data_IF_453345145789
#
_entry.id   IF_453345145789
#
_cell.length_a   1.000
_cell.length_b   1.000
_cell.length_c   1.000
_cell.angle_alpha   90.00
_cell.angle_beta   90.00
_cell.angle_gamma   90.00
#
_symmetry.space_group_name_H-M   'P 1'
#
loop_
_entity.id
_entity.type
_entity.pdbx_description
1 polymer ?
#
# COMPACT_ATOMS: atom_id res chain seq x y z
N UNK A 1 -68.37 -4.30 8.61
CA UNK A 1 -67.56 -5.23 7.44
C UNK A 1 -66.56 -4.27 7.08
N UNK A 2 -65.70 -2.76 7.90
CA UNK A 2 -64.76 -2.56 7.77
C UNK A 2 -63.19 -3.25 7.10
N UNK A 3 -63.10 -3.47 5.67
CA UNK A 3 -62.09 -3.87 5.60
C UNK A 3 -61.33 -2.92 5.10
N UNK A 4 -59.96 -2.93 6.07
CA UNK A 4 -58.57 -1.61 6.40
C UNK A 4 -58.15 -1.67 4.32
N UNK A 5 -58.44 -0.32 4.65
CA UNK A 5 -58.21 0.36 3.19
C UNK A 5 -56.25 0.33 3.25
N UNK A 6 -55.53 0.23 4.04
CA UNK A 6 -54.03 0.06 3.78
C UNK A 6 -53.34 -0.99 3.38
N UNK A 7 -54.25 -1.80 3.05
CA UNK A 7 -53.42 -3.48 2.35
C UNK A 7 -53.56 -2.74 1.37
N UNK A 8 -53.51 -1.96 -0.19
CA UNK A 8 -53.78 -1.61 -1.60
C UNK A 8 -53.05 -1.23 -2.08
N UNK A 9 -52.07 -0.57 -1.77
CA UNK A 9 -50.78 0.43 -2.43
C UNK A 9 -49.32 0.23 -1.64
N UNK A 10 -48.85 -1.58 -1.29
CA UNK A 10 -47.80 -1.88 -1.61
C UNK A 10 -47.40 -2.13 -3.02
N UNK A 11 -47.64 -0.53 -3.48
CA UNK A 11 -46.79 -0.44 -5.19
C UNK A 11 -45.53 -0.89 -4.92
N UNK A 12 -44.81 -2.22 -5.03
CA UNK A 12 -43.95 -3.11 -4.72
C UNK A 12 -42.52 -2.05 -4.54
N UNK A 13 -41.82 -1.59 -3.79
CA UNK A 13 -40.46 -1.89 -3.35
C UNK A 13 -39.59 -2.25 -4.08
N UNK A 14 -39.59 -2.11 -5.38
CA UNK A 14 -38.60 -3.43 -5.96
C UNK A 14 -37.19 -2.92 -6.46
N UNK A 15 -36.21 -3.38 -6.10
CA UNK A 15 -35.04 -3.47 -6.57
C UNK A 15 -35.19 -3.52 -8.11
N UNK A 16 -34.57 -2.27 -8.66
CA UNK A 16 -34.42 -2.13 -10.61
C UNK A 16 -34.21 -3.32 -11.02
N UNK A 17 -34.88 -3.81 -11.92
CA UNK A 17 -34.67 -4.89 -12.70
C UNK A 17 -33.12 -4.62 -12.81
N UNK A 18 -32.11 -3.48 -13.20
CA UNK A 18 -31.57 -3.41 -14.13
C UNK A 18 -30.17 -3.81 -12.81
N UNK A 19 -30.43 -3.28 -11.74
CA UNK A 19 -29.62 -4.06 -10.55
C UNK A 19 -29.65 -5.36 -9.51
N UNK A 20 -30.80 -6.23 -10.23
CA UNK A 20 -31.02 -7.30 -9.19
C UNK A 20 -29.99 -8.15 -9.13
N UNK A 21 -29.05 -8.53 -9.87
CA UNK A 21 -28.08 -9.39 -10.25
C UNK A 21 -26.42 -8.82 -9.51
N UNK A 22 -27.09 -7.15 -9.19
CA UNK A 22 -25.64 -6.87 -8.65
C UNK A 22 -25.02 -7.69 -7.26
N UNK A 23 -24.06 -6.73 -7.15
CA UNK A 23 -23.41 -7.36 -5.45
C UNK A 23 -23.20 -6.11 -4.62
N UNK A 24 -22.65 -5.98 -3.52
CA UNK A 24 -22.00 -5.12 -3.01
C UNK A 24 -20.74 -5.94 -2.46
N UNK A 25 -19.72 -5.06 -2.06
CA UNK A 25 -18.20 -5.41 -1.55
C UNK A 25 -17.79 -4.98 -0.59
N UNK A 26 -17.72 -6.20 1.01
CA UNK A 26 -16.23 -6.00 1.66
C UNK A 26 -15.13 -6.12 1.63
N UNK A 27 -14.03 -5.37 1.24
CA UNK A 27 -12.72 -6.24 1.29
C UNK A 27 -12.37 -6.14 2.49
N UNK A 28 -11.03 -6.51 3.09
CA UNK A 28 -10.43 -7.16 4.04
C UNK A 28 -9.05 -7.77 4.17
N UNK A 29 -8.41 -7.81 4.93
CA UNK A 29 -7.12 -8.94 5.17
C UNK A 29 -7.37 -10.20 5.24
N UNK A 30 -7.02 -11.00 4.75
CA UNK A 30 -7.21 -12.47 5.10
C UNK A 30 -6.94 -12.70 6.88
N UNK A 31 -6.14 -11.87 7.63
CA UNK A 31 -6.07 -12.16 8.40
C UNK A 31 -6.90 -11.72 9.11
N UNK A 32 -7.80 -11.11 9.16
CA UNK A 32 -9.49 -10.82 9.84
C UNK A 32 -9.88 -11.67 10.11
N UNK A 33 -10.42 -12.52 8.61
CA UNK A 33 -10.79 -13.95 8.61
C UNK A 33 -11.30 -14.85 9.99
N UNK A 34 -10.05 -15.08 10.81
CA UNK A 34 -10.15 -15.81 11.62
C UNK A 34 -11.17 -15.22 13.27
N UNK A 35 -11.13 -14.29 13.06
CA UNK A 35 -12.00 -13.05 13.99
C UNK A 35 -13.24 -12.88 13.68
N UNK A 36 -13.32 -12.81 12.33
CA UNK A 36 -14.58 -12.60 11.62
C UNK A 36 -15.77 -13.58 11.87
N UNK A 37 -14.55 -15.12 11.45
CA UNK A 37 -15.05 -16.13 11.92
C UNK A 37 -15.89 -16.12 13.09
N UNK A 38 -14.91 -15.87 14.06
CA UNK A 38 -15.49 -16.49 15.13
C UNK A 38 -16.66 -15.17 16.17
N UNK A 39 -16.42 -14.06 15.63
CA UNK A 39 -17.47 -13.03 15.83
C UNK A 39 -18.54 -12.22 15.23
N UNK A 40 -18.44 -12.71 14.26
CA UNK A 40 -19.42 -12.12 12.64
C UNK A 40 -18.41 -10.88 12.61
N UNK A 41 -19.06 -10.56 11.19
CA UNK A 41 -18.77 -9.40 10.43
C UNK A 41 -19.28 -8.37 11.09
N UNK A 42 -18.41 -7.27 12.19
CA UNK A 42 -19.19 -6.34 12.82
C UNK A 42 -18.82 -4.87 12.23
N UNK A 43 -19.47 -4.14 12.65
CA UNK A 43 -19.53 -2.59 12.70
C UNK A 43 -18.43 -2.32 13.92
N UNK A 44 -17.60 -0.56 13.34
CA UNK A 44 -16.62 -0.18 13.83
C UNK A 44 -17.61 -0.36 15.55
N UNK A 45 -18.30 0.44 15.46
CA UNK A 45 -18.75 0.53 17.16
C UNK A 45 -18.87 -0.71 17.95
N UNK A 46 -19.69 -1.91 17.15
CA UNK A 46 -19.69 -3.18 18.17
C UNK A 46 -18.14 -3.77 18.26
N UNK A 47 -17.20 -3.52 17.18
CA UNK A 47 -15.72 -3.77 17.48
C UNK A 47 -15.46 -3.54 18.18
N UNK A 48 -15.42 -1.86 18.54
CA UNK A 48 -14.86 -1.71 19.91
C UNK A 48 -15.52 -1.33 21.16
N UNK A 49 -16.85 -1.41 20.99
CA UNK A 49 -17.96 -2.33 22.12
C UNK A 49 -17.03 -3.50 22.61
N UNK A 50 -17.12 -4.61 22.08
CA UNK A 50 -16.45 -6.13 22.02
C UNK A 50 -14.87 -5.91 22.51
N UNK A 51 -14.17 -5.18 22.35
CA UNK A 51 -12.76 -5.20 22.07
C UNK A 51 -12.30 -6.29 21.38
N UNK A 52 -12.78 -6.17 20.26
CA UNK A 52 -12.15 -7.08 18.98
C UNK A 52 -11.26 -6.42 18.05
N UNK A 53 -9.75 -6.65 17.94
CA UNK A 53 -9.11 -6.06 17.49
C UNK A 53 -8.99 -6.68 15.95
N UNK A 54 -8.86 -6.08 15.18
CA UNK A 54 -8.53 -6.77 12.96
C UNK A 54 -7.10 -5.65 12.73
N UNK A 55 -6.72 -6.33 12.00
CA UNK A 55 -5.63 -6.00 11.34
C UNK A 55 -5.85 -4.18 10.23
N UNK A 56 -5.94 -3.48 10.85
CA UNK A 56 -6.73 -1.86 10.65
C UNK A 56 -5.81 -1.70 9.28
N UNK A 57 -6.36 -1.97 8.18
CA UNK A 57 -6.17 -1.30 6.90
C UNK A 57 -6.79 0.28 6.82
N UNK A 58 -7.11 0.53 7.89
CA UNK A 58 -7.72 2.16 7.34
C UNK A 58 -7.22 3.16 8.05
N UNK A 59 -7.69 4.66 7.35
CA UNK A 59 -6.63 5.40 7.14
C UNK A 59 -7.44 6.41 8.54
N UNK A 60 -6.52 7.05 9.54
CA UNK A 60 -7.17 7.53 10.86
C UNK A 60 -8.25 8.55 10.38
N UNK A 61 -7.91 9.12 9.03
CA UNK A 61 -8.67 10.58 9.06
C UNK A 61 -10.34 10.01 8.72
N UNK A 62 -10.01 9.10 7.93
CA UNK A 62 -11.23 8.71 7.46
C UNK A 62 -12.84 8.03 8.41
N UNK A 63 -11.83 7.17 9.93
CA UNK A 63 -12.23 6.82 10.72
C UNK A 63 -12.85 8.15 11.60
N UNK A 64 -12.08 8.98 11.76
CA UNK A 64 -12.55 10.31 12.25
C UNK A 64 -13.73 10.93 12.06
N UNK A 65 -14.08 10.88 10.55
CA UNK A 65 -15.32 11.34 9.78
C UNK A 65 -16.15 10.67 10.44
N UNK A 66 -16.19 9.27 9.74
CA UNK A 66 -16.68 8.16 9.94
C UNK A 66 -17.68 7.72 11.46
N UNK A 67 -17.19 8.68 12.31
CA UNK A 67 -17.14 8.23 13.79
C UNK A 67 -18.53 9.18 13.97
N UNK A 68 -18.35 10.23 13.39
CA UNK A 68 -19.59 11.59 13.60
C UNK A 68 -20.50 11.67 12.46
N UNK A 69 -20.08 11.38 11.44
CA UNK A 69 -21.00 10.80 10.09
C UNK A 69 -22.55 10.64 10.51
N UNK A 70 -24.13 11.06 10.72
CA UNK A 70 -25.29 11.00 10.58
C UNK A 70 -25.61 10.25 9.65
N UNK A 71 -26.10 9.12 10.13
CA UNK A 71 -27.29 8.11 9.30
C UNK A 71 -28.69 8.20 9.20
N UNK A 72 -29.61 9.19 8.76
CA UNK A 72 -31.00 10.28 9.00
C UNK A 72 -31.74 8.65 8.54
N UNK A 73 -31.67 7.66 7.69
CA UNK A 73 -32.97 6.93 7.43
C UNK A 73 -33.44 6.10 8.50
N UNK A 74 -32.37 5.41 9.22
CA UNK A 74 -32.59 5.02 10.70
C UNK A 74 -32.86 5.40 11.61
N UNK A 75 -32.94 5.49 12.87
CA UNK A 75 -33.10 6.20 13.92
C UNK A 75 -31.83 6.74 14.56
N UNK A 76 -31.21 7.47 14.69
CA UNK A 76 -30.32 8.42 14.47
C UNK A 76 -29.05 7.49 14.79
N UNK A 77 -28.29 6.91 13.72
CA UNK A 77 -26.97 6.02 13.67
C UNK A 77 -26.58 6.71 13.36
N UNK A 78 -24.60 6.46 13.39
CA UNK A 78 -23.74 6.93 12.87
C UNK A 78 -22.85 5.70 11.58
N UNK A 79 -22.30 6.68 10.57
CA UNK A 79 -21.78 5.45 9.78
C UNK A 79 -20.84 4.31 10.85
N UNK A 80 -19.97 4.44 11.57
CA UNK A 80 -19.76 3.67 12.52
C UNK A 80 -20.58 2.16 13.03
N UNK A 81 -21.56 2.62 12.61
CA UNK A 81 -22.49 1.81 13.41
C UNK A 81 -23.01 0.71 12.53
N UNK A 82 -22.84 0.83 11.62
CA UNK A 82 -22.40 -0.09 9.79
C UNK A 82 -21.02 -0.86 9.58
N UNK A 83 -21.56 -2.12 8.75
CA UNK A 83 -21.01 -2.65 8.33
C UNK A 83 -20.91 -2.05 7.20
N UNK A 84 -19.60 -1.49 6.36
CA UNK A 84 -19.52 -1.10 4.99
C UNK A 84 -18.90 -1.51 3.74
N UNK A 85 -20.21 -1.56 2.64
CA UNK A 85 -19.77 -2.90 1.36
C UNK A 85 -20.01 -1.59 0.30
N UNK A 86 -18.63 -1.41 -0.81
CA UNK A 86 -18.60 -0.80 -1.67
C UNK A 86 -19.73 -1.54 -2.87
N UNK A 87 -20.37 -0.63 -3.90
CA UNK A 87 -21.06 -1.15 -4.72
C UNK A 87 -19.65 -1.52 -6.03
N UNK A 88 -18.72 -0.68 -5.82
CA UNK A 88 -17.30 -0.84 -6.52
C UNK A 88 -16.67 -1.99 -6.59
N UNK A 89 -16.34 -2.66 -7.22
CA UNK A 89 -15.24 -4.21 -7.13
C UNK A 89 -13.87 -3.24 -6.46
N UNK A 90 -13.42 -2.33 -6.87
CA UNK A 90 -12.22 -1.85 -6.73
C UNK A 90 -12.18 -0.04 -6.79
N UNK A 91 -11.93 0.17 -5.22
CA UNK A 91 -12.17 1.49 -4.76
C UNK A 91 -10.87 2.38 -4.71
N UNK A 92 -11.01 4.04 -4.35
CA UNK A 92 -9.88 5.25 -4.91
C UNK A 92 -9.20 4.96 -2.89
N UNK A 93 -10.44 4.01 -2.15
CA UNK A 93 -9.71 3.33 -0.53
C UNK A 93 -8.72 2.60 -0.68
N UNK A 94 -9.41 1.40 -1.23
CA UNK A 94 -8.14 0.19 -1.07
C UNK A 94 -6.95 0.90 -2.34
N UNK A 95 -6.93 1.59 -3.33
CA UNK A 95 -5.74 2.40 -3.47
C UNK A 95 -4.71 2.54 -3.17
N UNK A 96 -5.52 3.43 -2.03
CA UNK A 96 -4.69 3.98 -0.89
C UNK A 96 -4.03 3.23 0.22
N UNK A 97 -5.02 2.09 0.45
CA UNK A 97 -4.34 1.07 1.18
C UNK A 97 -2.80 0.69 0.70
N UNK A 98 -3.29 0.24 -0.10
CA UNK A 98 -1.88 -0.44 -1.31
C UNK A 98 -0.93 0.44 -1.08
N UNK A 99 -0.75 1.83 -1.15
CA UNK A 99 0.62 2.65 -1.20
C UNK A 99 0.82 2.84 0.25
N UNK A 100 0.10 2.77 0.91
CA UNK A 100 0.73 2.18 2.31
C UNK A 100 1.82 1.35 2.49
N UNK A 101 1.67 0.44 1.46
CA UNK A 101 2.71 -0.31 1.18
C UNK A 101 2.77 -1.48 2.61
N UNK A 102 1.61 -1.40 3.79
CA UNK A 102 1.37 -2.32 4.86
C UNK A 102 0.70 -4.05 4.57
N UNK A 103 0.62 -3.89 3.08
CA UNK A 103 0.27 -5.39 3.18
C UNK A 103 0.33 -5.77 1.53
N UNK A 104 0.85 -6.74 1.46
CA UNK A 104 0.19 -7.29 0.02
C UNK A 104 -0.73 -7.46 -0.45
N UNK A 105 -1.62 -6.90 -1.99
CA UNK A 105 -2.58 -7.20 -2.05
C UNK A 105 -2.98 -8.74 -2.35
N UNK A 106 -2.10 -9.84 -2.40
CA UNK A 106 -2.87 -10.78 -2.48
C UNK A 106 -3.32 -11.33 -1.26
N UNK A 107 -3.08 -10.53 -0.01
CA UNK A 107 -3.85 -10.67 0.97
C UNK A 107 -4.91 -10.95 0.90
N UNK A 108 -5.56 -9.15 0.40
CA UNK A 108 -6.77 -8.92 0.39
C UNK A 108 -8.09 -9.91 -0.30
N UNK A 109 -8.57 -9.68 0.42
CA UNK A 109 -9.93 -10.96 0.28
C UNK A 109 -11.55 -9.63 -0.12
N UNK A 110 -12.24 -10.57 -0.86
CA UNK A 110 -13.30 -9.91 -0.63
C UNK A 110 -15.03 -10.82 -0.04
N UNK A 111 -15.89 -10.23 0.14
CA UNK A 111 -17.08 -10.77 0.89
C UNK A 111 -18.02 -10.09 -0.37
N UNK A 112 -18.93 -11.12 -1.36
CA UNK A 112 -19.38 -10.30 -1.80
C UNK A 112 -20.91 -10.76 -1.53
N UNK A 113 -21.94 -9.73 -1.42
CA UNK A 113 -23.00 -9.62 -1.03
C UNK A 113 -23.91 -8.98 -2.11
N UNK A 114 -25.16 -10.50 -2.30
CA UNK A 114 -26.21 -9.69 -3.45
C UNK A 114 -26.98 -8.46 -3.00
N UNK A 115 -26.97 -7.37 -3.94
CA UNK A 115 -27.68 -6.17 -3.57
C UNK A 115 -29.07 -6.09 -3.45
N UNK A 116 -29.92 -7.62 -3.10
CA UNK A 116 -31.17 -7.86 -2.73
C UNK A 116 -31.15 -7.47 -1.20
N UNK A 117 -30.14 -7.59 -0.13
CA UNK A 117 -29.66 -7.45 1.26
C UNK A 117 -30.66 -5.88 1.17
N UNK A 118 -30.91 -5.14 0.44
CA UNK A 118 -31.01 -3.59 0.47
C UNK A 118 -32.86 -3.42 1.25
N UNK A 119 -33.63 -4.81 0.71
CA UNK A 119 -34.81 -5.04 1.30
C UNK A 119 -35.04 -4.79 2.48
N UNK A 120 -33.76 -5.22 3.31
CA UNK A 120 -33.80 -5.40 4.69
C UNK A 120 -34.11 -4.31 5.39
N UNK A 121 -34.76 -4.13 6.43
CA UNK A 121 -34.91 -2.78 6.98
C UNK A 121 -33.89 -2.30 8.07
N UNK A 122 -32.66 -2.97 8.15
CA UNK A 122 -31.17 -2.88 8.73
C UNK A 122 -30.58 -2.41 7.46
N UNK A 123 -30.78 -2.46 6.44
CA UNK A 123 -29.77 -2.01 5.48
C UNK A 123 -30.01 -0.42 5.11
N UNK A 124 -29.15 0.06 4.67
CA UNK A 124 -29.29 1.94 3.93
C UNK A 124 -28.29 1.71 3.17
N UNK A 125 -28.22 2.63 2.12
CA UNK A 125 -27.14 2.72 0.82
C UNK A 125 -26.93 4.31 0.72
N UNK A 126 -25.60 5.06 0.34
CA UNK A 126 -25.16 6.18 -0.40
C UNK A 126 -25.13 6.14 -1.49
N UNK A 127 -24.94 7.45 -1.66
CA UNK A 127 -25.10 7.79 -3.69
C UNK A 127 -23.54 8.00 -3.58
N UNK A 128 -22.59 7.92 -2.69
CA UNK A 128 -21.15 8.40 -2.31
C UNK A 128 -20.87 8.10 -1.33
N UNK A 129 -19.09 8.30 -1.29
CA UNK A 129 -18.51 7.62 0.23
C UNK A 129 -19.10 8.24 1.53
N UNK A 130 -19.15 7.62 2.10
CA UNK A 130 -19.82 7.97 3.26
C UNK A 130 -19.05 8.28 4.41
N UNK A 131 -17.86 9.17 4.07
CA UNK A 131 -16.85 9.89 4.88
C UNK A 131 -16.08 11.25 4.43
N UNK A 132 -17.01 11.81 3.52
CA UNK A 132 -16.61 13.13 3.36
C UNK A 132 -17.00 14.56 3.92
N UNK A 133 -16.55 15.42 3.69
CA UNK A 133 -17.07 16.57 4.74
C UNK A 133 -18.42 16.98 4.99
N UNK A 134 -18.75 17.18 3.47
CA UNK A 134 -20.55 17.29 3.54
C UNK A 134 -20.96 15.53 3.23
N UNK A 135 -21.77 15.30 4.05
CA UNK A 135 -22.23 14.02 4.04
C UNK A 135 -23.26 13.59 2.85
N UNK A 136 -22.80 12.36 2.41
CA UNK A 136 -23.26 11.71 1.12
C UNK A 136 -25.38 12.03 1.44
N UNK A 137 -26.09 11.88 -0.05
CA UNK A 137 -26.95 11.49 0.35
C UNK A 137 -27.42 9.81 1.29
N UNK A 138 -28.41 9.99 1.62
CA UNK A 138 -28.46 8.49 1.98
C UNK A 138 -30.11 8.16 1.87
N UNK A 139 -30.02 6.56 1.22
CA UNK A 139 -31.30 5.95 1.24
C UNK A 139 -31.67 4.71 1.81
N UNK A 140 -33.19 4.42 2.19
CA UNK A 140 -33.31 2.78 2.31
C UNK A 140 -34.78 2.68 1.76
N UNK A 141 -34.84 3.64 0.53
CA UNK A 141 -36.04 2.87 -0.57
C UNK A 141 -35.10 2.14 -1.58
N UNK A 142 -35.25 0.68 -1.87
CA UNK A 142 -34.38 0.47 -3.14
C UNK A 142 -34.82 1.15 -4.75
N UNK A 143 -35.74 1.44 -4.42
CA UNK A 143 -36.12 1.95 -6.02
C UNK A 143 -34.59 3.22 -6.18
N UNK A 144 -34.41 4.05 -5.22
CA UNK A 144 -33.36 5.04 -5.13
C UNK A 144 -31.87 4.59 -5.55
N UNK A 145 -31.57 2.85 -6.00
CA UNK A 145 -30.58 2.56 -6.59
C UNK A 145 -30.19 3.35 -7.67
N UNK A 146 -31.88 3.80 -8.69
CA UNK A 146 -31.20 4.70 -9.73
C UNK A 146 -30.95 6.05 -9.47
N UNK A 147 -30.82 6.48 -8.25
CA UNK A 147 -29.99 7.93 -8.43
C UNK A 147 -28.08 7.26 -8.16
N UNK A 148 -28.11 6.51 -7.90
CA UNK A 148 -26.80 6.38 -7.89
C UNK A 148 -25.91 6.39 -9.07
N UNK A 149 -24.53 6.81 -9.10
CA UNK A 149 -24.13 6.89 -10.97
C UNK A 149 -23.12 6.13 -11.03
N UNK A 150 -24.14 4.90 -11.59
CA UNK A 150 -23.23 3.31 -11.72
C UNK A 150 -22.57 3.49 -12.83
N UNK A 151 -22.08 4.43 -13.89
CA UNK A 151 -21.51 4.78 -14.75
C UNK A 151 -19.94 5.18 -13.81
N UNK A 152 -20.15 5.98 -13.06
CA UNK A 152 -18.76 6.27 -12.41
C UNK A 152 -18.31 5.26 -11.03
N UNK A 153 -19.80 4.16 -10.36
CA UNK A 153 -19.07 3.14 -9.72
C UNK A 153 -18.22 2.00 -10.74
N UNK A 154 -18.70 1.85 -12.19
CA UNK A 154 -18.87 0.61 -12.71
C UNK A 154 -17.42 1.29 -13.22
N UNK A 155 -16.72 2.66 -13.62
CA UNK A 155 -15.73 3.15 -14.21
C UNK A 155 -14.36 2.75 -13.52
N UNK A 156 -13.59 2.55 -14.30
CA UNK A 156 -11.94 2.17 -14.54
C UNK A 156 -11.03 3.37 -14.48
N UNK A 157 -11.41 4.37 -14.19
CA UNK A 157 -10.88 5.96 -14.13
C UNK A 157 -11.59 6.79 -13.46
N UNK A 158 -10.83 7.35 -12.16
CA UNK A 158 -11.32 8.26 -11.39
C UNK A 158 -10.41 9.64 -10.97
N UNK A 159 -9.19 10.01 -12.46
CA UNK A 159 -8.99 11.26 -12.55
C UNK A 159 -9.14 12.39 -11.82
N UNK A 160 -8.90 13.65 -11.39
CA UNK A 160 -9.14 14.05 -10.67
C UNK A 160 -9.88 15.53 -11.51
N UNK A 161 -10.68 15.85 -10.74
CA UNK A 161 -10.84 16.59 -9.49
C UNK A 161 -12.90 15.86 -9.37
N UNK A 162 -12.99 15.92 -7.86
CA UNK A 162 -14.59 15.68 -7.19
C UNK A 162 -15.37 15.94 -7.91
N UNK A 163 -16.84 15.44 -8.42
CA UNK A 163 -16.99 14.57 -7.09
C UNK A 163 -17.28 13.11 -7.47
N UNK A 164 -16.27 12.49 -9.01
CA UNK A 164 -15.97 11.48 -9.32
C UNK A 164 -15.63 10.12 -8.51
N UNK A 165 -14.88 10.86 -7.80
CA UNK A 165 -13.75 9.76 -7.20
C UNK A 165 -14.64 9.93 -5.87
N UNK A 166 -15.92 10.20 -5.63
CA UNK A 166 -16.63 10.05 -3.84
C UNK A 166 -17.81 9.53 -4.80
N UNK A 167 -18.30 9.25 -5.51
CA UNK A 167 -19.37 8.89 -6.04
C UNK A 167 -19.33 7.28 -6.80
N UNK A 168 -17.98 7.00 -6.86
CA UNK A 168 -17.41 5.00 -6.95
C UNK A 168 -17.45 5.05 -5.91
N UNK A 169 -17.29 5.27 -4.30
CA UNK A 169 -17.02 4.64 -2.93
C UNK A 169 -18.65 4.77 -2.64
N UNK A 170 -19.40 4.71 -3.33
CA UNK A 170 -21.04 4.84 -2.71
C UNK A 170 -21.08 3.33 -2.21
N UNK A 171 -21.52 3.18 -1.07
CA UNK A 171 -21.56 2.38 -0.44
C UNK A 171 -23.21 1.48 0.20
N UNK A 172 -23.19 0.16 0.31
CA UNK A 172 -24.07 -0.22 1.07
C UNK A 172 -24.11 -0.20 2.31
N UNK A 173 -24.60 -0.19 3.55
CA UNK A 173 -24.53 -0.16 4.75
C UNK A 173 -25.31 -0.87 5.47
N UNK A 174 -24.90 -1.91 6.06
CA UNK A 174 -25.74 -2.80 7.34
C UNK A 174 -25.77 -2.56 8.55
N UNK A 175 -26.69 -2.48 9.47
CA UNK A 175 -26.65 -1.91 10.31
C UNK A 175 -26.03 -3.30 11.12
N UNK A 176 -25.25 -2.91 12.59
CA UNK A 176 -24.45 -3.62 13.45
C UNK A 176 -23.73 -4.58 12.79
N UNK A 177 -24.04 -6.21 12.03
CA UNK A 177 -23.22 -6.77 11.75
C UNK A 177 -24.02 -7.43 10.13
N UNK A 178 -23.05 -8.24 9.18
CA UNK A 178 -23.43 -8.88 8.10
C UNK A 178 -22.93 -10.24 8.68
N UNK A 179 -24.13 -11.20 8.23
CA UNK A 179 -23.97 -12.43 8.97
C UNK A 179 -23.36 -12.99 7.33
N UNK A 180 -22.44 -14.48 7.98
CA UNK A 180 -21.32 -14.90 6.93
C UNK A 180 -22.88 -15.70 6.10
N UNK A 181 -23.88 -16.25 6.45
CA UNK A 181 -24.66 -16.55 5.60
C UNK A 181 -25.48 -15.77 4.42
N UNK A 182 -24.97 -14.27 4.66
CA UNK A 182 -25.68 -13.40 4.00
C UNK A 182 -24.56 -13.19 2.35
N UNK A 183 -23.54 -14.22 3.05
CA UNK A 183 -22.16 -13.70 1.69
C UNK A 183 -22.80 -14.59 0.52
N UNK A 184 -22.83 -14.60 -0.45
CA UNK A 184 -22.97 -15.43 -1.95
C UNK A 184 -21.04 -16.27 -2.27
N UNK A 185 -20.72 -15.07 -2.17
CA UNK A 185 -19.05 -15.38 -2.44
C UNK A 185 -17.97 -15.08 -2.43
N UNK A 186 -16.87 -15.66 -1.95
CA UNK A 186 -15.28 -14.93 -0.91
C UNK A 186 -14.75 -14.46 -2.36
N UNK A 187 -14.11 -13.33 -3.25
CA UNK A 187 -12.90 -13.59 -3.89
C UNK A 187 -11.21 -13.49 -3.29
N UNK A 188 -10.83 -14.11 -3.96
CA UNK A 188 -9.59 -14.25 -3.46
C UNK A 188 -8.33 -14.23 -4.49
N UNK A 189 -6.89 -13.64 -4.26
CA UNK A 189 -5.74 -13.10 -5.23
C UNK A 189 -5.67 -15.16 -6.17
N UNK A 190 -5.59 -15.81 -5.48
CA UNK A 190 -4.95 -17.39 -5.93
C UNK A 190 -5.23 -18.95 -4.88
N UNK A 191 -5.12 -19.91 -5.49
CA UNK A 191 -5.41 -21.17 -5.38
C UNK A 191 -5.17 -21.51 -3.45
N UNK A 192 -3.51 -20.85 -3.52
CA UNK A 192 -3.24 -20.97 -2.14
C UNK A 192 -3.94 -20.30 -0.54
N UNK A 193 -4.26 -19.05 -1.73
CA UNK A 193 -5.51 -18.48 -0.12
C UNK A 193 -6.71 -18.96 -0.31
N UNK A 194 -7.52 -19.58 -1.48
CA UNK A 194 -8.78 -20.10 -1.45
C UNK A 194 -8.59 -21.85 -0.82
N UNK A 195 -7.44 -22.33 -0.17
CA UNK A 195 -7.02 -23.17 0.47
C UNK A 195 -7.09 -22.84 2.02
N UNK A 196 -6.31 -21.98 2.24
CA UNK A 196 -6.33 -21.32 3.68
C UNK A 196 -7.39 -20.81 4.02
N UNK A 197 -8.76 -20.32 3.26
CA UNK A 197 -9.74 -19.71 3.73
C UNK A 197 -10.81 -21.16 4.05
N UNK A 198 -10.93 -21.99 3.05
CA UNK A 198 -11.47 -23.04 3.19
C UNK A 198 -10.79 -23.99 4.74
N UNK A 199 -9.71 -24.39 4.65
CA UNK A 199 -9.42 -24.54 6.36
C UNK A 199 -10.14 -24.25 7.17
N UNK A 200 -9.71 -22.33 7.34
CA UNK A 200 -10.10 -21.94 8.61
C UNK A 200 -12.31 -22.10 8.60
N UNK A 201 -12.61 -22.04 7.16
CA UNK A 201 -13.95 -22.25 7.61
C UNK A 201 -14.24 -23.63 8.38
N UNK A 202 -13.22 -24.64 7.86
CA UNK A 202 -13.96 -25.86 8.11
C UNK A 202 -13.59 -26.17 9.78
N UNK A 203 -12.02 -25.57 10.27
CA UNK A 203 -11.74 -25.15 11.50
C UNK A 203 -13.34 -24.84 12.44
N UNK A 204 -13.86 -24.14 11.76
CA UNK A 204 -14.50 -23.35 12.99
C UNK A 204 -16.25 -23.90 12.30
N UNK A 205 -16.47 -24.88 12.01
CA UNK A 205 -17.52 -25.47 11.39
C UNK A 205 -18.53 -24.67 10.83
N UNK A 206 -18.00 -23.71 9.80
CA UNK A 206 -18.81 -22.71 9.49
C UNK A 206 -18.85 -23.06 8.17
N UNK A 207 -19.91 -23.25 7.56
CA UNK A 207 -20.23 -23.04 5.83
C UNK A 207 -19.54 -22.22 5.16
N UNK A 208 -18.39 -23.01 4.24
CA UNK A 208 -17.60 -21.84 3.69
C UNK A 208 -18.46 -21.05 2.29
N UNK A 209 -18.98 -19.94 1.93
CA UNK A 209 -19.44 -19.80 0.76
C UNK A 209 -18.77 -20.19 -0.08
N UNK A 210 -19.09 -20.10 -1.25
CA UNK A 210 -18.20 -20.11 -3.01
C UNK A 210 -17.05 -19.76 -2.87
N UNK A 211 -16.13 -20.07 -3.25
CA UNK A 211 -14.44 -19.08 -3.58
C UNK A 211 -14.51 -18.95 -4.89
N UNK A 212 -14.37 -17.89 -5.58
CA UNK A 212 -13.97 -17.35 -6.77
C UNK A 212 -12.40 -17.32 -6.55
N UNK A 213 -11.96 -18.30 -7.06
CA UNK A 213 -9.88 -17.89 -7.56
C UNK A 213 -9.72 -16.91 -8.65
N UNK A 214 -9.05 -15.94 -8.33
CA UNK A 214 -8.88 -14.46 -9.11
C UNK A 214 -9.85 -13.91 -10.26
N UNK A 215 -10.33 -12.79 -9.76
CA UNK A 215 -10.88 -11.73 -10.44
C UNK A 215 -10.32 -10.47 -11.11
N UNK A 216 -9.19 -10.44 -12.11
CA UNK A 216 -8.68 -8.89 -11.98
C UNK A 216 -9.64 -7.67 -12.12
N UNK A 217 -10.87 -7.40 -11.82
CA UNK A 217 -11.70 -6.68 -11.97
C UNK A 217 -11.54 -6.15 -10.65
N UNK A 218 -11.27 -6.87 -9.12
CA UNK A 218 -11.13 -6.99 -8.14
C UNK A 218 -9.70 -5.81 -7.81
N UNK A 219 -8.56 -6.42 -8.55
CA UNK A 219 -7.28 -5.89 -8.30
C UNK A 219 -6.62 -5.22 -9.09
N UNK A 220 -6.05 -4.35 -7.96
CA UNK A 220 -4.60 -3.77 -9.08
C UNK A 220 -3.77 -3.98 -10.07
N UNK A 221 -3.70 -4.67 -10.94
CA UNK A 221 -3.06 -5.14 -11.91
C UNK A 221 -1.69 -3.94 -12.23
N UNK A 222 -1.07 -4.81 -12.41
CA UNK A 222 0.51 -4.16 -13.32
C UNK A 222 0.29 -4.47 -14.66
N UNK A 223 -0.26 -3.32 -15.42
CA UNK A 223 -0.95 -3.43 -16.94
C UNK A 223 0.81 -3.67 -18.02
N UNK A 224 1.88 -3.33 -17.12
CA UNK A 224 3.06 -4.01 -18.32
C UNK A 224 3.48 -5.03 -18.26
N UNK A 225 2.98 -5.40 -17.00
CA UNK A 225 3.98 -7.16 -17.52
C UNK A 225 2.85 -8.08 -17.62
N UNK A 226 2.80 -9.14 -18.46
CA UNK A 226 2.53 -9.98 -18.91
C UNK A 226 2.10 -11.19 -17.29
N UNK A 227 1.49 -10.83 -17.02
CA UNK A 227 1.25 -11.95 -15.65
C UNK A 227 0.00 -11.54 -14.63
N UNK A 228 -0.31 -12.10 -13.65
CA UNK A 228 -1.02 -11.82 -12.29
C UNK A 228 -0.41 -11.16 -11.22
N UNK A 229 0.41 -9.96 -11.92
CA UNK A 229 1.19 -9.14 -10.41
C UNK A 229 0.24 -7.60 -10.34
N UNK A 230 0.77 -7.47 -9.12
CA UNK A 230 0.42 -6.25 -8.12
C UNK A 230 0.50 -4.62 -8.44
N UNK A 231 -0.47 -4.26 -9.28
CA UNK A 231 0.01 -2.68 -9.39
C UNK A 231 1.23 -2.06 -8.46
N UNK A 232 1.28 -2.08 -7.38
CA UNK A 232 1.97 -2.16 -6.24
C UNK A 232 2.58 -3.43 -5.27
N UNK A 233 3.79 -3.22 -5.31
CA UNK A 233 3.98 -4.56 -4.56
C UNK A 233 4.13 -3.96 -2.87
N UNK A 234 3.66 -5.11 -2.49
CA UNK A 234 3.67 -4.90 -0.96
C UNK A 234 4.93 -5.29 -0.26
N UNK A 235 5.15 -4.83 1.05
CA UNK A 235 6.37 -6.04 1.77
C UNK A 235 7.01 -7.01 1.84
N UNK A 236 5.98 -7.92 1.82
CA UNK A 236 6.37 -9.26 1.96
C UNK A 236 6.90 -9.61 0.64
N UNK A 237 6.16 -9.29 -0.28
CA UNK A 237 6.84 -9.54 -1.92
C UNK A 237 8.32 -9.00 -2.21
N UNK A 238 8.47 -7.33 -1.51
CA UNK A 238 9.09 -6.94 -1.82
C UNK A 238 10.30 -7.32 -1.03
N UNK A 239 10.14 -8.27 0.57
CA UNK A 239 11.43 -8.14 1.04
C UNK A 239 11.78 -9.79 0.02
N UNK A 240 10.90 -10.63 -0.15
CA UNK A 240 11.35 -12.14 -1.15
C UNK A 240 12.13 -11.46 -2.14
N UNK A 241 11.42 -10.81 -3.09
CA UNK A 241 12.80 -10.06 -4.11
C UNK A 241 14.27 -9.63 -3.79
N UNK A 242 14.87 -8.47 -2.75
CA UNK A 242 15.50 -8.31 -2.14
C UNK A 242 16.13 -9.62 -1.44
N UNK A 243 15.33 -10.36 -0.89
CA UNK A 243 16.39 -11.73 -0.60
C UNK A 243 16.93 -12.95 -1.70
N UNK A 244 16.20 -12.89 -2.53
CA UNK A 244 16.79 -13.29 -3.78
C UNK A 244 17.59 -13.05 -4.71
N UNK A 245 17.34 -11.36 -4.80
CA UNK A 245 18.42 -10.42 -5.76
C UNK A 245 19.92 -11.06 -4.72
N UNK A 246 20.18 -10.56 -3.39
CA UNK A 246 21.15 -11.14 -2.74
C UNK A 246 21.16 -12.04 -2.98
N UNK A 247 20.84 -13.42 -2.66
CA UNK A 247 21.18 -14.92 -3.47
C UNK A 247 21.64 -14.55 -4.34
N UNK A 248 20.89 -14.38 -5.88
CA UNK A 248 21.39 -14.11 -7.08
C UNK A 248 23.02 -13.66 -7.27
N UNK A 249 23.04 -12.43 -6.58
CA UNK A 249 24.20 -11.40 -6.96
C UNK A 249 25.62 -12.45 -6.26
N UNK A 250 25.04 -13.19 -4.90
CA UNK A 250 26.66 -13.34 -4.13
C UNK A 250 26.88 -14.85 -4.91
N UNK A 251 26.03 -15.90 -5.81
CA UNK A 251 26.38 -16.57 -6.64
C UNK A 251 26.53 -16.69 -7.87
N UNK A 252 26.53 -15.39 -8.49
CA UNK A 252 27.02 -15.02 -9.88
C UNK A 252 28.42 -15.36 -10.22
N UNK A 253 28.88 -15.46 -11.31
CA UNK A 253 30.55 -15.79 -11.64
C UNK A 253 31.68 -14.28 -12.07
N UNK A 254 32.75 -14.59 -11.06
CA UNK A 254 33.46 -13.29 -11.00
C UNK A 254 34.90 -13.43 -12.70
N UNK A 255 33.85 -12.57 -13.59
CA UNK A 255 34.33 -12.24 -14.87
C UNK A 255 35.19 -10.88 -13.82
N UNK A 256 36.25 -10.42 -14.75
CA UNK A 256 36.77 -8.96 -14.83
C UNK A 256 35.54 -8.04 -14.72
N UNK A 257 35.93 -7.56 -13.38
CA UNK A 257 35.14 -6.11 -13.16
C UNK A 257 35.42 -4.83 -13.69
N UNK A 258 34.63 -4.06 -13.65
CA UNK A 258 35.32 -2.54 -14.27
C UNK A 258 36.10 -1.78 -12.77
N UNK A 259 35.93 -1.78 -11.53
CA UNK A 259 36.42 -1.28 -10.83
C UNK A 259 36.96 -2.44 -9.76
N UNK A 260 37.98 -2.19 -9.16
CA UNK A 260 38.71 -2.98 -8.31
C UNK A 260 38.27 -3.49 -6.86
N UNK A 261 37.66 -2.13 -6.64
CA UNK A 261 36.99 -2.28 -5.32
C UNK A 261 35.70 -1.16 -5.33
N UNK A 262 34.87 -1.13 -4.21
CA UNK A 262 33.94 -0.41 -3.80
C UNK A 262 34.22 0.80 -4.04
N UNK A 263 35.26 1.47 -2.88
CA UNK A 263 36.22 2.83 -2.79
C UNK A 263 36.34 3.39 -4.18
N UNK A 264 37.13 2.34 -4.93
CA UNK A 264 37.53 2.90 -6.32
C UNK A 264 36.19 3.23 -7.52
N UNK A 265 34.65 2.84 -7.12
CA UNK A 265 34.28 2.98 -8.02
C UNK A 265 32.94 4.22 -7.03
N UNK A 266 33.21 4.54 -5.83
CA UNK A 266 32.98 5.73 -5.20
C UNK A 266 33.70 7.04 -6.02
N UNK A 267 35.53 6.98 -6.24
CA UNK A 267 36.01 7.85 -6.36
C UNK A 267 35.44 8.02 -8.04
N UNK A 268 35.24 7.21 -8.50
CA UNK A 268 34.93 7.44 -10.12
C UNK A 268 33.91 7.79 -10.60
N UNK A 269 32.72 7.86 -9.66
CA UNK A 269 31.35 8.35 -9.56
C UNK A 269 31.24 9.68 -9.08
N UNK A 270 32.11 10.07 -8.50
CA UNK A 270 32.48 11.20 -7.63
C UNK A 270 33.08 12.14 -8.88
N UNK A 271 34.07 11.49 -9.60
CA UNK A 271 34.85 12.65 -10.98
C UNK A 271 33.91 12.06 -12.08
N UNK A 272 33.16 11.17 -12.44
CA UNK A 272 32.26 11.25 -13.45
C UNK A 272 31.06 10.10 -12.89
N UNK A 273 30.19 11.17 -13.14
CA UNK A 273 28.95 10.40 -11.83
C UNK A 273 28.17 9.42 -13.13
N UNK A 274 28.48 9.89 -14.44
CA UNK A 274 27.87 8.89 -15.35
C UNK A 274 28.88 7.70 -15.67
N UNK A 275 29.40 7.41 -14.98
CA UNK A 275 30.70 6.18 -15.19
C UNK A 275 29.51 4.65 -14.92
N UNK A 276 28.97 4.73 -14.40
CA UNK A 276 27.54 3.77 -14.96
C UNK A 276 26.88 3.70 -15.22
N UNK A 277 25.98 3.11 -15.89
CA UNK A 277 24.99 3.54 -17.10
C UNK A 277 23.98 3.76 -16.52
N UNK A 278 23.62 3.41 -15.16
CA UNK A 278 22.42 3.33 -14.98
C UNK A 278 22.45 4.89 -14.45
N UNK A 279 23.30 5.05 -13.84
CA UNK A 279 23.36 6.73 -13.25
C UNK A 279 23.65 8.02 -14.46
N UNK A 280 23.71 7.48 -15.40
CA UNK A 280 23.67 8.36 -16.97
C UNK A 280 22.67 8.66 -17.17
N UNK A 281 21.93 6.79 -16.51
CA UNK A 281 20.35 7.15 -17.09
C UNK A 281 19.34 8.20 -16.08
N UNK A 282 20.24 8.34 -14.68
CA UNK A 282 19.26 9.28 -14.38
C UNK A 282 19.68 10.84 -14.36
N UNK A 283 21.25 11.11 -14.85
CA UNK A 283 21.70 12.37 -15.03
C UNK A 283 20.77 13.52 -15.61
N UNK A 284 19.90 14.52 -14.77
CA UNK A 284 19.43 15.49 -16.15
C UNK A 284 18.01 14.84 -16.14
N UNK A 285 17.91 14.05 -16.04
CA UNK A 285 16.43 13.66 -15.50
C UNK A 285 15.58 14.46 -14.92
N UNK A 286 14.63 14.91 -15.86
CA UNK A 286 12.97 16.40 -14.63
C UNK A 286 12.70 15.36 -13.92
N UNK A 287 12.02 16.10 -12.55
CA UNK A 287 10.91 15.49 -11.77
C UNK A 287 10.01 16.16 -12.39
N UNK A 288 8.37 15.68 -12.19
CA UNK A 288 7.14 16.72 -12.08
C UNK A 288 7.01 16.74 -10.96
N UNK A 289 7.79 16.73 -9.89
CA UNK A 289 7.41 17.18 -7.97
C UNK A 289 7.78 18.71 -8.01
N UNK A 290 6.60 19.30 -7.57
CA UNK A 290 6.32 21.13 -7.29
C UNK A 290 7.26 21.20 -6.29
N UNK A 291 7.89 20.28 -5.48
CA UNK A 291 8.56 21.03 -4.76
C UNK A 291 9.77 21.11 -4.45
N UNK A 292 10.38 19.88 -5.66
CA UNK A 292 12.17 19.67 -5.97
C UNK A 292 12.32 19.86 -7.04
N UNK A 293 12.88 20.92 -7.82
CA UNK A 293 13.17 21.36 -9.28
C UNK A 293 14.68 20.41 -9.37
N UNK A 294 15.24 20.43 -8.92
CA UNK A 294 16.74 20.06 -8.85
C UNK A 294 16.53 18.31 -10.07
N UNK A 295 17.08 17.92 -10.65
CA UNK A 295 17.32 16.77 -11.77
C UNK A 295 17.15 15.69 -10.59
N UNK A 296 16.72 14.18 -11.31
CA UNK A 296 17.34 13.31 -10.36
C UNK A 296 18.76 12.58 -10.30
N UNK A 297 19.70 12.98 -10.95
CA UNK A 297 21.00 12.61 -11.02
C UNK A 297 21.46 13.75 -10.26
N UNK A 298 21.21 14.85 -10.40
CA UNK A 298 22.14 15.92 -9.22
C UNK A 298 21.41 15.89 -8.09
N UNK A 299 20.10 15.70 -7.37
CA UNK A 299 20.07 14.88 -6.39
C UNK A 299 20.49 13.92 -5.11
N UNK A 300 20.28 12.95 -6.28
CA UNK A 300 21.37 11.96 -5.60
C UNK A 300 23.07 11.77 -5.53
N UNK A 301 23.47 13.19 -6.21
CA UNK A 301 24.83 13.81 -5.36
C UNK A 301 24.90 14.97 -4.45
N UNK A 302 23.89 15.33 -4.21
CA UNK A 302 23.23 16.61 -3.21
C UNK A 302 23.05 15.08 -1.73
N UNK A 303 21.99 14.21 -2.04
CA UNK A 303 22.36 12.71 -1.24
C UNK A 303 23.69 12.41 -0.77
N UNK A 304 24.09 11.87 -1.87
CA UNK A 304 25.63 11.34 -1.77
C UNK A 304 26.57 12.45 -0.48
N UNK A 305 26.32 13.75 -0.84
CA UNK A 305 27.45 14.69 0.06
C UNK A 305 27.22 14.84 1.26
N UNK A 306 25.11 14.99 1.76
CA UNK A 306 24.66 15.29 2.50
C UNK A 306 25.11 14.12 3.54
N UNK A 307 24.39 12.66 3.15
CA UNK A 307 25.17 11.48 3.86
C UNK A 307 26.69 11.27 4.56
N UNK A 308 27.63 12.17 4.03
CA UNK A 308 28.86 12.26 4.59
C UNK A 308 29.14 13.43 5.74
N UNK A 309 27.97 13.84 6.15
CA UNK A 309 27.93 15.16 7.08
C UNK A 309 27.24 14.52 7.79
N UNK A 310 26.59 13.45 7.90
CA UNK A 310 25.10 13.21 9.39
C UNK A 310 26.29 12.48 10.34
N UNK A 311 25.68 13.04 11.31
CA UNK A 311 26.36 12.22 12.93
C UNK A 311 26.66 10.83 12.78
N UNK A 312 25.57 9.71 12.16
CA UNK A 312 25.49 8.41 11.75
C UNK A 312 26.92 7.90 10.50
N UNK A 313 27.25 8.81 9.66
CA UNK A 313 28.78 8.34 9.23
C UNK A 313 29.72 8.62 9.62
N UNK A 314 29.54 9.52 10.50
CA UNK A 314 31.19 9.76 11.21
C UNK A 314 31.30 8.60 12.13
N UNK A 315 30.42 7.93 12.79
CA UNK A 315 30.55 6.04 13.55
C UNK A 315 30.79 5.22 13.17
N UNK A 316 30.69 5.25 11.29
CA UNK A 316 31.05 4.53 11.02
C UNK A 316 31.95 3.73 10.80
N UNK A 317 32.79 2.48 10.58
CA UNK A 317 33.89 1.81 10.16
C UNK A 317 34.05 2.50 8.58
N UNK A 318 35.19 2.14 8.10
CA UNK A 318 35.41 2.76 6.54
C UNK A 318 35.02 1.88 5.31
N UNK A 319 34.73 0.45 5.18
CA UNK A 319 33.86 -0.27 4.73
C UNK A 319 32.76 0.24 4.35
N UNK A 320 31.69 0.77 5.83
CA UNK A 320 30.52 1.07 5.57
C UNK A 320 30.25 2.61 5.18
N UNK A 321 31.49 3.37 5.42
CA UNK A 321 30.94 4.50 5.38
C UNK A 321 30.96 4.45 3.13
N UNK A 322 32.06 3.69 2.92
CA UNK A 322 31.79 3.44 1.38
C UNK A 322 31.04 3.20 0.64
N UNK A 323 29.93 2.05 1.52
CA UNK A 323 28.57 1.45 1.52
C UNK A 323 27.91 2.47 1.33
N UNK A 324 27.35 3.20 2.25
CA UNK A 324 26.46 4.31 2.68
C UNK A 324 26.73 5.28 1.14
N UNK A 325 27.77 5.82 1.20
CA UNK A 325 28.12 7.30 -0.12
C UNK A 325 27.88 6.27 -1.24
N UNK A 326 28.28 5.01 -1.61
CA UNK A 326 27.53 4.37 -3.00
C UNK A 326 26.36 4.33 -3.43
N UNK A 327 25.58 3.79 -2.62
CA UNK A 327 23.87 3.32 -1.69
C UNK A 327 23.11 4.81 -1.62
N UNK A 328 24.04 6.10 -1.60
CA UNK A 328 23.14 7.11 -1.62
C UNK A 328 23.15 7.88 -3.00
N UNK A 329 24.55 7.54 -4.35
CA UNK A 329 24.22 7.50 -5.28
C UNK A 329 23.10 7.02 -5.98
N UNK A 330 22.90 5.37 -5.75
CA UNK A 330 22.32 4.97 -6.38
C UNK A 330 20.49 4.93 -5.71
N UNK A 331 20.55 5.51 -5.10
CA UNK A 331 19.12 5.78 -4.31
C UNK A 331 18.00 5.57 -5.08
N UNK A 332 17.94 5.88 -6.41
CA UNK A 332 17.37 6.85 -7.19
C UNK A 332 16.89 6.01 -8.62
N UNK A 333 18.00 5.11 -8.60
CA UNK A 333 18.28 4.45 -10.19
C UNK A 333 17.04 3.61 -10.36
N UNK A 334 15.96 3.82 -9.79
CA UNK A 334 14.70 2.79 -9.94
C UNK A 334 13.68 4.11 -10.99
N UNK A 335 14.07 5.19 -10.42
CA UNK A 335 13.08 6.28 -11.10
C UNK A 335 13.99 7.08 -12.71
N UNK A 336 15.09 5.96 -12.90
CA UNK A 336 15.37 5.77 -14.51
C UNK A 336 14.79 4.19 -15.08
N UNK A 337 15.23 4.17 -16.64
CA UNK A 337 15.82 5.19 -17.33
C UNK A 337 14.96 6.38 -18.18
N UNK A 338 15.72 7.18 -18.51
CA UNK A 338 14.86 8.52 -18.91
C UNK A 338 13.90 7.77 -20.38
N UNK A 339 14.19 7.07 -20.75
CA UNK A 339 13.19 6.53 -21.57
C UNK A 339 12.53 6.13 -21.67
N UNK A 340 12.12 5.64 -20.39
CA UNK A 340 10.64 5.06 -19.58
C UNK A 340 9.52 5.99 -19.76
N UNK A 341 9.89 7.18 -19.64
CA UNK A 341 9.10 8.77 -18.91
C UNK A 341 9.07 9.28 -20.61
N UNK A 342 7.56 9.03 -21.18
CA UNK A 342 7.26 9.36 -22.41
C UNK A 342 7.73 10.99 -22.80
N UNK A 343 7.40 12.10 -21.68
CA UNK A 343 7.34 13.00 -21.77
C UNK A 343 9.27 13.61 -21.24
N UNK A 344 9.60 12.57 -21.34
CA UNK A 344 11.15 13.25 -20.50
C UNK A 344 10.91 13.43 -19.04
N UNK A 345 10.04 13.07 -18.21
CA UNK A 345 9.73 13.76 -16.85
C UNK A 345 9.06 12.52 -16.18
N UNK A 346 9.72 12.50 -15.17
CA UNK A 346 10.07 11.78 -14.08
C UNK A 346 8.72 12.17 -13.41
N UNK A 347 7.56 10.97 -13.67
CA UNK A 347 6.19 11.28 -12.89
C UNK A 347 6.50 9.89 -11.40
N UNK A 348 5.63 10.56 -10.26
CA UNK A 348 5.49 9.45 -9.30
C UNK A 348 5.34 8.20 -9.58
N UNK A 349 6.24 7.21 -8.58
CA UNK A 349 6.15 5.96 -9.35
C UNK A 349 6.18 5.05 -8.06
N UNK A 350 5.93 4.20 -7.35
CA UNK A 350 5.31 3.94 -6.44
C UNK A 350 6.48 2.47 -6.50
N UNK A 351 6.82 2.05 -7.34
CA UNK A 351 7.29 0.98 -7.61
C UNK A 351 8.92 0.99 -8.07
N UNK A 352 9.89 2.32 -8.19
CA UNK A 352 10.62 2.73 -8.60
C UNK A 352 11.67 1.61 -7.75
N UNK A 353 11.70 1.44 -6.62
CA UNK A 353 12.46 0.39 -5.41
C UNK A 353 12.58 -0.98 -6.42
N UNK A 354 11.29 -1.48 -6.43
CA UNK A 354 11.25 -2.49 -7.02
C UNK A 354 12.35 -2.30 -8.55
N UNK A 355 12.16 -1.90 -9.21
CA UNK A 355 12.74 -1.23 -10.94
C UNK A 355 14.17 -0.68 -10.94
N UNK A 356 14.51 -0.81 -9.45
CA UNK A 356 15.90 -0.88 -9.35
C UNK A 356 16.79 -2.10 -9.45
N UNK A 357 15.75 -2.98 -8.29
CA UNK A 357 16.52 -4.93 -8.02
C UNK A 357 17.07 -5.12 -9.75
N UNK A 358 17.25 -5.23 -11.02
CA UNK A 358 17.72 -5.57 -12.31
C UNK A 358 18.67 -4.50 -12.56
N UNK A 359 19.01 -3.12 -11.95
CA UNK A 359 20.16 -2.72 -11.86
C UNK A 359 21.05 -2.85 -11.19
N UNK A 360 20.74 -3.14 -9.74
CA UNK A 360 21.52 -3.59 -8.83
C UNK A 360 22.08 -4.69 -9.07
N UNK A 361 21.44 -5.67 -9.37
CA UNK A 361 21.95 -7.30 -10.35
C UNK A 361 23.12 -6.74 -11.15
N UNK A 362 23.18 -6.08 -12.14
CA UNK A 362 24.31 -5.85 -13.00
C UNK A 362 25.27 -5.38 -12.23
N UNK A 363 24.91 -3.97 -11.62
CA UNK A 363 26.30 -3.44 -11.31
C UNK A 363 26.68 -3.85 -9.62
N UNK A 364 26.41 -4.66 -9.21
CA UNK A 364 27.06 -5.62 -8.54
C UNK A 364 27.34 -6.86 -8.89
N UNK A 365 27.06 -7.40 -9.76
CA UNK A 365 27.37 -8.64 -10.69
C UNK A 365 28.43 -8.49 -11.51
N UNK A 366 28.56 -7.04 -11.98
CA UNK A 366 29.65 -6.68 -13.46
C UNK A 366 29.95 -5.60 -13.17
N UNK A 367 30.07 -5.14 -12.25
CA UNK A 367 30.60 -3.56 -12.38
C UNK A 367 32.21 -3.61 -11.06
N UNK A 368 31.53 -4.28 -10.08
CA UNK A 368 32.53 -4.44 -8.69
C UNK A 368 32.90 -5.26 -8.42
N UNK A 369 34.40 -5.43 -8.22
CA UNK A 369 34.91 -6.55 -7.08
C UNK A 369 34.95 -6.71 -5.94
N UNK A 370 35.08 -7.74 -5.67
CA UNK A 370 35.78 -7.79 -4.12
C UNK A 370 34.38 -7.50 -3.22
N UNK A 371 33.43 -7.84 -3.71
CA UNK A 371 32.32 -7.53 -2.40
C UNK A 371 31.78 -8.83 -1.81
N UNK A 372 31.85 -8.72 -0.40
CA UNK A 372 31.07 -9.51 0.58
C UNK A 372 29.65 -9.84 0.29
N UNK A 373 29.11 -10.76 0.58
CA UNK A 373 27.78 -10.88 1.04
C UNK A 373 26.89 -9.90 1.82
N UNK A 374 27.60 -9.66 2.97
CA UNK A 374 27.39 -8.37 3.62
C UNK A 374 27.50 -7.20 3.37
N UNK A 375 28.61 -6.91 2.79
CA UNK A 375 28.64 -5.61 1.42
C UNK A 375 26.87 -5.47 0.13
N UNK A 376 26.71 -6.38 -0.18
CA UNK A 376 26.36 -6.57 -1.34
C UNK A 376 24.30 -6.62 -0.50
N UNK A 377 24.12 -7.08 0.87
CA UNK A 377 23.15 -7.38 1.46
C UNK A 377 22.75 -5.52 1.97
N UNK A 378 23.61 -4.72 2.48
CA UNK A 378 23.62 -4.07 2.75
C UNK A 378 23.67 -2.57 1.60
N UNK A 379 24.20 -2.57 0.31
CA UNK A 379 23.84 -2.15 -0.49
C UNK A 379 22.05 -2.25 -1.19
N UNK A 380 21.98 -3.25 -1.29
CA UNK A 380 20.64 -3.00 -1.98
C UNK A 380 19.69 -2.90 -0.96
N UNK A 381 19.94 -3.19 0.11
CA UNK A 381 18.63 -2.80 1.49
C UNK A 381 18.85 -1.25 1.26
N UNK A 382 19.96 -0.62 1.50
CA UNK A 382 19.75 1.24 1.61
C UNK A 382 19.13 1.45 0.30
N UNK A 383 19.62 1.35 -1.29
CA UNK A 383 18.97 1.57 -2.14
C UNK A 383 17.51 0.79 -2.15
N UNK A 384 16.96 0.35 -1.50
CA UNK A 384 15.41 -0.35 -2.02
C UNK A 384 14.53 0.11 -1.19
N UNK A 385 15.02 0.56 0.24
CA UNK A 385 14.44 0.63 1.61
C UNK A 385 14.98 2.08 2.05
N UNK A 386 15.35 3.07 0.76
CA UNK A 386 15.66 4.56 0.81
C UNK A 386 14.54 5.33 1.50
N UNK A 387 13.18 4.65 0.80
CA UNK A 387 11.92 5.69 1.35
C UNK A 387 12.00 5.27 3.02
N UNK A 388 11.96 3.92 3.31
CA UNK A 388 11.49 3.48 4.31
C UNK A 388 11.35 4.18 5.64
N UNK A 389 11.98 4.77 6.10
CA UNK A 389 12.46 5.44 7.15
C UNK A 389 11.26 6.47 6.93
N UNK A 390 11.57 7.72 5.78
CA UNK A 390 10.15 8.59 5.50
C UNK A 390 8.92 8.27 5.54
N UNK A 391 8.81 6.97 5.15
CA UNK A 391 7.22 6.75 4.86
C UNK A 391 7.00 6.39 6.46
N UNK A 392 7.76 5.55 7.54
CA UNK A 392 7.86 5.50 8.50
C UNK A 392 6.98 6.84 9.33
N UNK A 393 7.49 7.58 9.21
CA UNK A 393 7.89 9.11 9.98
C UNK A 393 6.45 9.58 9.35
N UNK A 394 5.89 9.96 8.11
CA UNK A 394 4.88 11.11 7.58
C UNK A 394 3.71 10.29 6.67
N UNK A 395 4.13 8.71 6.27
CA UNK A 395 3.01 8.24 5.05
C UNK A 395 2.10 6.91 6.06
N UNK A 396 2.72 6.79 7.38
CA UNK A 396 2.06 5.56 8.65
C UNK A 396 2.56 4.02 7.87
N UNK A 397 3.54 4.00 7.13
CA UNK A 397 3.97 2.33 7.03
C UNK A 397 4.47 2.22 8.13
N UNK A 398 4.20 0.76 8.11
CA UNK A 398 4.50 -0.25 9.46
C UNK A 398 6.34 -0.03 9.86
N UNK A 399 6.47 0.41 10.76
CA UNK A 399 8.12 0.20 11.52
C UNK A 399 8.60 -1.04 11.73
N UNK A 400 7.78 -2.29 11.72
CA UNK A 400 7.84 -3.97 12.02
C UNK A 400 8.87 -3.84 10.65
N UNK A 401 8.45 -3.17 9.26
CA UNK A 401 9.35 -3.58 8.41
C UNK A 401 11.08 -3.39 8.66
N UNK A 402 11.36 -1.96 9.28
CA UNK A 402 12.72 -1.84 9.62
C UNK A 402 12.78 -2.39 10.06
N UNK A 403 12.22 -3.54 11.99
CA UNK A 403 13.29 -4.50 12.37
C UNK A 403 12.93 -5.50 11.51
N UNK A 404 12.68 -5.72 10.27
CA UNK A 404 12.54 -7.12 9.77
C UNK A 404 13.85 -7.02 8.63
N UNK A 405 14.35 -5.74 8.50
CA UNK A 405 15.45 -5.95 7.21
C UNK A 405 16.91 -5.17 8.36
N UNK A 406 17.13 -4.93 9.06
CA UNK A 406 18.13 -4.59 10.17
C UNK A 406 18.80 -5.99 10.67
N UNK A 407 20.10 -5.93 10.66
CA UNK A 407 20.81 -7.02 11.44
C UNK A 407 21.65 -6.64 12.20
N UNK A 408 22.41 -5.28 12.01
CA UNK A 408 23.11 -4.80 13.16
C UNK A 408 22.78 -3.55 13.34
N UNK A 409 24.04 -2.81 14.56
CA UNK A 409 23.55 -1.65 14.33
C UNK A 409 24.18 -0.51 13.55
N UNK A 410 25.05 -1.19 12.54
CA UNK A 410 25.65 -0.15 11.65
C UNK A 410 23.93 -0.24 9.92
N UNK A 411 23.65 -0.86 9.70
CA UNK A 411 22.16 -0.72 9.44
C UNK A 411 20.86 0.32 9.96
N UNK A 412 20.99 -0.25 11.09
CA UNK A 412 19.92 1.36 11.20
C UNK A 412 20.89 2.82 11.38
N UNK A 413 21.93 2.88 11.43
CA UNK A 413 22.63 4.09 11.63
C UNK A 413 22.74 4.90 9.73
N UNK A 414 23.10 3.39 9.14
CA UNK A 414 22.78 3.75 7.59
C UNK A 414 21.72 4.27 7.31
N UNK A 415 20.72 3.30 7.30
CA UNK A 415 19.26 3.94 7.06
C UNK A 415 18.77 5.35 7.61
N UNK A 416 19.22 5.63 8.59
CA UNK A 416 19.03 6.97 9.40
C UNK A 416 19.49 7.76 8.47
N UNK A 417 21.26 7.36 8.36
CA UNK A 417 21.89 8.57 7.23
C UNK A 417 21.53 9.08 6.04
N UNK A 418 20.57 7.44 5.36
CA UNK A 418 20.47 7.72 3.95
C UNK A 418 19.04 8.77 4.06
N UNK A 419 18.16 8.43 4.59
CA UNK A 419 16.69 9.03 5.08
C UNK A 419 17.37 10.43 5.11
N UNK A 420 17.92 11.15 6.33
CA UNK A 420 17.97 11.94 6.56
C UNK A 420 19.00 13.15 5.64
N UNK A 421 19.33 12.49 4.85
CA UNK A 421 20.42 12.95 3.70
C UNK A 421 19.26 13.26 2.46
N UNK A 422 18.11 12.34 2.21
CA UNK A 422 17.49 12.62 1.28
C UNK A 422 16.61 13.31 1.51
N UNK A 423 15.42 13.47 2.97
CA UNK A 423 14.63 14.34 3.14
C UNK A 423 15.31 15.66 3.05
N UNK A 424 16.47 16.18 3.73
CA UNK A 424 17.53 17.08 3.71
C UNK A 424 17.69 18.05 2.43
N UNK A 425 18.13 16.97 1.57
CA UNK A 425 18.26 17.50 0.19
C UNK A 425 16.82 17.99 -0.39
N UNK A 426 15.52 17.64 0.28
CA UNK A 426 14.11 17.98 -0.70
C UNK A 426 13.80 19.10 0.51
N UNK A 427 13.68 18.87 1.74
CA UNK A 427 12.97 20.19 2.27
C UNK A 427 13.73 20.12 3.87
N UNK A 428 14.54 21.35 4.57
CA UNK A 428 15.23 21.04 5.63
C UNK A 428 14.26 21.50 6.44
N UNK A 429 13.14 21.92 6.51
CA UNK A 429 12.10 21.92 7.44
C UNK A 429 11.64 20.45 7.72
N UNK A 430 11.14 19.70 6.73
CA UNK A 430 10.74 18.28 6.95
C UNK A 430 12.28 17.85 7.54
N UNK A 431 13.05 18.15 7.19
CA UNK A 431 14.26 17.33 7.90
C UNK A 431 14.42 17.38 9.52
N UNK A 432 13.95 18.41 9.77
CA UNK A 432 13.76 19.16 10.89
C UNK A 432 12.51 18.45 11.98
N UNK A 433 11.52 18.48 11.83
CA UNK A 433 10.22 18.01 12.02
C UNK A 433 10.60 16.54 12.51
N UNK A 434 11.54 15.79 11.40
CA UNK A 434 11.53 14.04 11.19
C UNK A 434 12.60 13.99 12.28
N UNK A 435 13.65 14.82 12.70
CA UNK A 435 14.88 14.55 13.63
C UNK A 435 14.03 13.60 14.98
N UNK A 436 13.58 14.20 15.45
CA UNK A 436 12.78 13.62 17.22
C UNK A 436 12.23 12.47 16.62
N UNK A 437 11.41 11.63 15.32
CA UNK A 437 10.91 10.77 15.29
C UNK A 437 11.50 9.79 14.67
N UNK A 438 12.90 10.45 14.03
CA UNK A 438 13.90 9.20 13.32
C UNK A 438 14.87 8.54 14.82
N UNK A 439 14.62 9.37 15.71
CA UNK A 439 15.60 9.00 16.90
C UNK A 439 14.93 8.39 17.89
N UNK A 440 13.69 8.66 17.78
CA UNK A 440 12.71 7.74 18.49
C UNK A 440 12.73 6.01 17.88
N UNK A 441 12.71 6.00 16.70
CA UNK A 441 12.79 4.95 16.02
C UNK A 441 14.15 3.99 15.96
N UNK A 442 15.01 5.35 15.74
CA UNK A 442 16.63 4.24 16.20
C UNK A 442 16.49 3.44 17.49
N UNK A 443 16.19 4.00 18.83
CA UNK A 443 16.22 3.84 20.39
C UNK A 443 15.68 2.48 20.15
N UNK A 444 14.35 2.09 19.44
CA UNK A 444 13.64 1.15 19.47
C UNK A 444 13.98 0.26 18.55
N UNK A 445 14.37 0.41 17.35
CA UNK A 445 15.30 -1.13 16.55
C UNK A 445 16.40 -0.97 17.62
N UNK A 446 17.27 -0.26 18.13
CA UNK A 446 18.53 -1.20 18.80
C UNK A 446 18.38 -1.74 19.82
N UNK A 447 17.16 -1.51 20.68
CA UNK A 447 16.38 -2.63 21.80
C UNK A 447 15.65 -4.15 21.20
N UNK A 448 15.50 -3.30 19.72
CA UNK A 448 14.60 -4.63 19.27
C UNK A 448 16.11 -5.93 18.59
N UNK A 449 17.09 -5.14 18.44
CA UNK A 449 18.27 -5.99 17.83
C UNK A 449 18.66 -6.75 18.74
N UNK A 450 18.62 -6.16 20.20
CA UNK A 450 19.54 -6.69 21.81
C UNK A 450 18.30 -7.74 22.16
N UNK A 451 16.82 -7.31 21.76
CA UNK A 451 15.93 -8.78 22.28
C UNK A 451 15.93 -9.87 21.44
N UNK A 452 16.90 -9.81 20.11
CA UNK A 452 17.11 -10.85 19.53
C UNK A 452 18.26 -11.94 20.23
#
# INVERSE_FOLDING_TARGET
MFVNMDTLFKDSLMIPEEHQHRYAYHFTSVENLDSILSNGMLSTSLKKSKSISHTDISLKDIQNRRQDMLVPCLPPKKVHDFVPLYFSKRTPMLLSVLRTKNIDQFYIIYFAVPISLIDRDDVVFSDAAANTLIPPNFYSNPENLNKLDWKEIDSWDWNPPSPRKQKKMAEMLILDELKISDVSYIVVWNDSVAQYIKKLFNEKNILCPRIQCFDATHYFMDLQNKGKTSAIIGPIELKQKVDSLVEKICTSSKNPKKFASLQEANIAIHKNFSCIPELSEIEGLKTSNIIHHEDIGAHSRTVAKNATSTPEYQNLNIQNKNILVFASFLHDIGKGPKSRWKDGIQHVDHNHAVKALPMLERILSEDIAELTQECIRKIVTLVIYDDLVGDIIAKHRDKKQFFDIITCNEDIDMLIAISKSDIGAINTTWLEDSIAPMELLKIEARKHLLAR
#
